data_IF_920408272985
#
_entry.id   IF_920408272985
#
_cell.length_a   1.000
_cell.length_b   1.000
_cell.length_c   1.000
_cell.angle_alpha   90.00
_cell.angle_beta   90.00
_cell.angle_gamma   90.00
#
_symmetry.space_group_name_H-M   'P 1'
#
loop_
_entity.id
_entity.type
_entity.pdbx_description
1 polymer ?
#
# COMPACT_ATOMS: atom_id res chain seq x y z
N UNK A 1 5.93 6.61 6.38
CA UNK A 1 5.27 8.35 6.18
C UNK A 1 6.17 8.82 4.89
N UNK A 2 5.42 8.65 3.55
CA UNK A 2 5.60 9.74 2.76
C UNK A 2 5.84 10.72 3.05
N UNK A 3 5.22 11.72 3.90
CA UNK A 3 5.65 12.96 4.11
C UNK A 3 6.95 13.36 4.79
N UNK A 4 8.01 12.58 4.58
CA UNK A 4 9.17 13.25 4.80
C UNK A 4 9.87 13.43 3.17
N UNK A 5 10.64 14.27 3.12
CA UNK A 5 11.69 14.62 1.99
C UNK A 5 12.48 13.18 1.34
N UNK A 6 13.01 12.68 2.09
CA UNK A 6 13.50 10.94 1.89
C UNK A 6 12.38 9.88 1.76
N UNK A 7 11.36 10.14 1.67
CA UNK A 7 10.10 9.30 1.74
C UNK A 7 10.60 8.86 -0.13
N UNK A 8 10.47 7.17 0.02
CA UNK A 8 10.95 5.54 -1.26
C UNK A 8 9.85 6.16 -1.53
N UNK A 9 9.68 5.96 -3.32
CA UNK A 9 8.39 5.98 -3.85
C UNK A 9 7.81 4.59 -3.45
N UNK A 10 6.70 4.52 -3.83
CA UNK A 10 5.68 3.03 -3.78
C UNK A 10 6.55 2.18 -4.95
N UNK A 11 7.05 2.38 -5.73
CA UNK A 11 7.96 1.52 -6.85
C UNK A 11 8.97 0.91 -5.90
N UNK A 12 9.96 1.95 -5.28
CA UNK A 12 10.94 1.40 -4.56
C UNK A 12 10.95 0.51 -3.21
N UNK A 13 9.68 0.95 -2.49
CA UNK A 13 9.13 0.28 -1.40
C UNK A 13 8.78 -1.44 -1.98
N UNK A 14 7.98 -1.56 -3.11
CA UNK A 14 7.69 -2.73 -3.45
C UNK A 14 8.61 -3.93 -4.28
N UNK A 15 9.56 -2.90 -4.53
CA UNK A 15 11.21 -3.83 -5.10
C UNK A 15 11.91 -4.06 -3.38
N UNK A 16 12.36 -2.82 -2.63
CA UNK A 16 13.20 -3.83 -1.34
C UNK A 16 11.67 -4.56 -0.03
N UNK A 17 10.59 -4.49 -0.59
CA UNK A 17 9.98 -5.55 0.39
C UNK A 17 9.69 -6.64 -0.54
N UNK A 18 10.03 -6.97 -2.08
CA UNK A 18 9.81 -8.05 -2.85
C UNK A 18 8.76 -8.41 -2.94
N UNK A 19 7.37 -7.75 -3.16
CA UNK A 19 6.49 -7.75 -3.43
C UNK A 19 6.03 -8.58 -4.72
N UNK A 20 6.84 -8.40 -5.59
CA UNK A 20 6.94 -9.04 -6.94
C UNK A 20 6.95 -10.57 -6.54
N UNK A 21 7.86 -11.18 -5.74
CA UNK A 21 7.70 -12.34 -5.29
C UNK A 21 6.53 -13.38 -4.79
N UNK A 22 5.55 -12.20 -4.31
CA UNK A 22 4.40 -13.15 -3.89
C UNK A 22 3.50 -13.27 -5.29
N UNK A 23 3.31 -14.71 -5.62
CA UNK A 23 2.93 -15.31 -6.50
C UNK A 23 1.67 -15.44 -5.94
N UNK A 24 1.43 -16.26 -4.52
CA UNK A 24 0.26 -16.53 -4.03
C UNK A 24 -0.47 -15.88 -3.09
N UNK A 25 -0.11 -15.06 -3.35
CA UNK A 25 -0.94 -13.51 -2.07
C UNK A 25 -1.53 -12.34 -2.70
N UNK A 26 -2.65 -12.19 -2.68
CA UNK A 26 -3.28 -10.70 -3.20
C UNK A 26 -2.57 -9.64 -1.93
N UNK A 27 -1.67 -8.85 -3.01
CA UNK A 27 -1.16 -7.49 -1.84
C UNK A 27 -1.92 -6.33 -2.32
N UNK A 28 -1.17 -5.51 -1.64
CA UNK A 28 -1.23 -3.95 -2.48
C UNK A 28 -0.92 -2.88 -1.68
N UNK A 29 -0.44 -2.01 -2.42
CA UNK A 29 0.33 -0.79 -1.52
C UNK A 29 -0.32 0.45 -2.02
N UNK A 30 -0.49 1.22 -0.75
CA UNK A 30 -0.68 2.46 -1.12
C UNK A 30 0.07 3.53 -0.14
N UNK A 31 0.26 4.48 -0.82
CA UNK A 31 0.79 5.96 0.34
C UNK A 31 -0.30 6.60 0.72
N UNK A 32 0.05 6.70 2.15
CA UNK A 32 -0.73 7.08 3.12
C UNK A 32 0.59 8.09 4.17
N UNK A 33 -0.83 9.22 4.40
CA UNK A 33 -0.38 10.04 5.37
C UNK A 33 -1.15 9.92 6.56
N UNK A 34 -0.68 9.37 7.83
CA UNK A 34 -1.83 9.48 8.78
C UNK A 34 -1.99 10.31 9.43
N UNK A 35 -1.66 11.44 9.24
CA UNK A 35 -1.46 12.92 9.73
C UNK A 35 -2.38 13.82 9.12
N UNK A 36 -2.67 13.41 7.53
CA UNK A 36 -3.40 14.39 6.94
C UNK A 36 -4.62 13.70 6.51
N UNK A 37 -4.81 12.05 6.11
CA UNK A 37 -5.43 11.30 6.54
C UNK A 37 -5.50 10.54 5.36
N UNK A 38 -4.84 10.97 4.16
CA UNK A 38 -4.04 10.36 2.43
C UNK A 38 -3.83 9.00 2.34
N UNK A 39 -4.85 8.00 1.31
CA UNK A 39 -4.32 7.07 0.87
C UNK A 39 -4.85 5.65 2.49
N UNK A 40 -5.71 6.09 3.20
CA UNK A 40 -6.35 5.42 4.46
C UNK A 40 -7.64 5.17 3.73
N UNK A 41 -8.57 5.79 3.27
CA UNK A 41 -9.66 5.48 2.10
C UNK A 41 -9.59 4.54 1.64
N UNK A 42 -8.59 4.80 0.87
CA UNK A 42 -8.34 4.41 -0.43
C UNK A 42 -7.97 2.61 -0.29
N UNK A 43 -6.48 2.54 1.13
CA UNK A 43 -6.13 1.37 1.32
C UNK A 43 -7.60 0.49 2.04
N UNK A 44 -8.24 1.30 2.42
CA UNK A 44 -9.21 0.38 3.47
C UNK A 44 -10.30 -0.14 2.74
N UNK A 45 -10.83 0.60 1.63
CA UNK A 45 -11.48 0.38 0.24
C UNK A 45 -11.41 -1.01 -0.59
N UNK A 46 -9.81 -0.85 -0.52
CA UNK A 46 -9.22 -1.88 -1.60
C UNK A 46 -9.43 -3.27 -0.53
N UNK A 47 -9.17 -2.94 0.67
CA UNK A 47 -9.24 -4.39 1.72
C UNK A 47 -10.68 -4.85 1.57
N UNK A 48 -11.83 -3.88 1.79
CA UNK A 48 -12.96 -4.40 1.83
C UNK A 48 -13.46 -5.06 0.78
N UNK A 49 -13.01 -4.59 -0.44
CA UNK A 49 -13.72 -5.56 -1.87
C UNK A 49 -12.51 -7.08 -1.56
N UNK A 50 -11.44 -6.89 -1.21
CA UNK A 50 -11.00 -8.03 -1.21
C UNK A 50 -11.10 -8.82 -0.37
N UNK A 51 -11.79 -8.74 0.88
CA UNK A 51 -12.50 -9.59 1.55
C UNK A 51 -13.83 -9.85 1.53
N UNK A 52 -15.15 -8.80 0.22
CA UNK A 52 -16.21 -9.11 -0.07
C UNK A 52 -16.03 -10.10 -1.07
N UNK A 53 -14.42 -10.69 -2.09
CA UNK A 53 -14.60 -11.46 -3.24
C UNK A 53 -14.87 -13.28 -2.13
N UNK A 54 -14.49 -13.10 -1.24
CA UNK A 54 -15.01 -14.76 -0.88
C UNK A 54 -16.65 -14.96 -0.10
#
# INVERSE_FOLDING_TARGET
KQDLPNALSVSELTDKLGLHALRNKTWHIESTCATQGTGLYEGLDWLSKELSKN
#
